data_IF_729520575818
#
_entry.id   IF_729520575818
#
_cell.length_a   1.000
_cell.length_b   1.000
_cell.length_c   1.000
_cell.angle_alpha   90.00
_cell.angle_beta   90.00
_cell.angle_gamma   90.00
#
_symmetry.space_group_name_H-M   'P 1'
#
loop_
_entity.id
_entity.type
_entity.pdbx_description
1 polymer ?
#
# COMPACT_ATOMS: atom_id res chain seq x y z
N UNK A 1 -18.69 -53.36 46.00
CA UNK A 1 -19.59 -52.99 45.45
C UNK A 1 -19.42 -52.04 43.82
N UNK A 2 -20.10 -52.65 42.58
CA UNK A 2 -21.48 -52.63 42.45
C UNK A 2 -21.77 -51.99 41.58
N UNK A 3 -21.79 -52.23 39.91
CA UNK A 3 -23.44 -52.41 39.13
C UNK A 3 -24.63 -51.54 39.13
N UNK A 4 -25.04 -51.99 38.38
CA UNK A 4 -25.09 -52.57 37.17
C UNK A 4 -26.11 -51.68 35.72
N UNK A 5 -26.29 -52.55 34.98
CA UNK A 5 -26.95 -52.25 33.52
C UNK A 5 -26.56 -51.40 32.42
N UNK A 6 -26.94 -51.43 31.20
CA UNK A 6 -27.29 -53.10 30.86
C UNK A 6 -26.56 -53.04 29.07
N UNK A 7 -26.87 -54.52 28.65
CA UNK A 7 -26.48 -54.71 26.65
C UNK A 7 -26.99 -56.29 26.86
N UNK A 8 -27.94 -56.43 25.59
CA UNK A 8 -28.22 -56.79 24.95
C UNK A 8 -29.30 -57.02 23.57
N UNK A 9 -29.45 -57.26 22.23
CA UNK A 9 -28.95 -58.66 21.59
C UNK A 9 -28.86 -57.86 20.13
N UNK A 10 -29.11 -58.34 18.92
CA UNK A 10 -28.04 -59.99 18.59
C UNK A 10 -29.55 -60.72 18.22
N UNK A 11 -29.46 -61.24 17.03
CA UNK A 11 -28.66 -61.15 15.65
C UNK A 11 -29.45 -61.57 14.44
N UNK A 12 -29.50 -61.82 12.99
CA UNK A 12 -29.66 -62.75 11.73
C UNK A 12 -30.89 -62.77 11.80
N UNK A 13 -31.97 -63.33 10.38
CA UNK A 13 -31.13 -63.84 9.70
C UNK A 13 -31.69 -63.70 7.52
N UNK A 14 -31.51 -64.20 7.03
CA UNK A 14 -31.71 -64.31 5.56
C UNK A 14 -32.84 -64.64 4.66
N UNK A 15 -33.17 -64.13 3.47
CA UNK A 15 -33.63 -64.54 2.50
C UNK A 15 -35.18 -63.75 2.00
N UNK A 16 -35.43 -63.47 0.90
CA UNK A 16 -34.85 -63.56 -0.53
C UNK A 16 -36.24 -63.97 -1.81
N UNK A 17 -35.57 -63.93 -3.11
CA UNK A 17 -36.45 -64.01 -4.22
C UNK A 17 -37.51 -63.15 -4.75
N UNK A 18 -37.84 -62.26 -6.09
CA UNK A 18 -38.65 -62.39 -7.16
C UNK A 18 -39.72 -61.81 -6.92
N UNK A 19 -40.37 -60.96 -8.03
CA UNK A 19 -40.29 -61.28 -9.41
C UNK A 19 -40.85 -59.48 -10.13
N UNK A 20 -40.45 -59.48 -11.15
CA UNK A 20 -40.76 -59.22 -12.94
C UNK A 20 -41.79 -58.42 -12.98
N UNK A 21 -41.57 -57.55 -14.31
CA UNK A 21 -42.72 -56.27 -15.47
C UNK A 21 -42.41 -54.82 -14.63
N UNK A 22 -42.51 -53.93 -15.38
CA UNK A 22 -42.17 -53.94 -17.16
C UNK A 22 -43.35 -53.44 -17.95
N UNK A 23 -43.16 -52.06 -18.06
CA UNK A 23 -44.40 -51.96 -19.54
C UNK A 23 -43.66 -50.14 -20.55
N UNK A 24 -44.28 -49.88 -21.15
CA UNK A 24 -43.64 -49.02 -21.87
C UNK A 24 -44.53 -47.96 -22.35
N UNK A 25 -44.02 -46.82 -23.03
CA UNK A 25 -44.72 -45.42 -23.68
C UNK A 25 -45.81 -44.57 -24.03
N UNK A 26 -45.96 -43.65 -24.05
CA UNK A 26 -45.89 -42.60 -25.24
C UNK A 26 -47.17 -42.66 -25.51
N UNK A 27 -48.28 -41.36 -25.71
CA UNK A 27 -48.31 -40.67 -26.72
C UNK A 27 -48.54 -39.21 -26.88
N UNK A 28 -48.75 -38.73 -27.99
CA UNK A 28 -48.51 -36.98 -28.21
C UNK A 28 -50.19 -36.89 -27.92
N UNK A 29 -50.22 -35.45 -28.21
CA UNK A 29 -51.08 -34.48 -29.00
C UNK A 29 -50.94 -33.31 -28.60
N UNK A 30 -51.49 -31.98 -29.73
CA UNK A 30 -51.55 -30.54 -30.10
C UNK A 30 -52.19 -30.08 -29.35
N UNK A 31 -51.88 -28.94 -29.03
CA UNK A 31 -53.34 -28.02 -28.77
C UNK A 31 -52.68 -26.17 -29.06
N UNK A 32 -53.18 -25.73 -29.89
CA UNK A 32 -53.37 -24.37 -30.69
C UNK A 32 -53.93 -23.19 -30.14
N UNK A 33 -52.95 -22.18 -29.59
CA UNK A 33 -54.08 -20.95 -29.10
C UNK A 33 -53.36 -19.93 -29.28
N UNK A 34 -54.37 -18.56 -29.73
CA UNK A 34 -53.15 -17.54 -29.89
C UNK A 34 -54.21 -16.61 -28.86
N UNK A 35 -53.85 -15.33 -28.44
CA UNK A 35 -54.89 -14.18 -28.12
C UNK A 35 -54.19 -12.66 -29.07
N UNK A 36 -55.26 -11.70 -28.99
CA UNK A 36 -55.82 -10.99 -29.95
C UNK A 36 -55.27 -10.02 -30.01
N UNK A 37 -55.00 -8.64 -31.22
CA UNK A 37 -55.34 -7.19 -30.74
C UNK A 37 -56.51 -6.83 -30.18
N UNK A 38 -56.69 -5.36 -29.49
CA UNK A 38 -57.37 -4.32 -29.60
C UNK A 38 -57.19 -3.55 -28.41
N UNK A 39 -56.20 -2.52 -28.74
CA UNK A 39 -57.14 -1.48 -29.27
C UNK A 39 -57.88 -0.66 -28.42
N UNK A 40 -57.61 0.64 -28.46
CA UNK A 40 -58.30 1.90 -28.45
C UNK A 40 -57.66 3.44 -27.89
N UNK A 41 -57.60 4.98 -28.59
CA UNK A 41 -56.66 5.77 -27.71
C UNK A 41 -56.81 6.17 -27.14
N UNK A 42 -56.09 7.39 -26.35
CA UNK A 42 -56.41 8.89 -25.87
C UNK A 42 -55.40 10.07 -26.40
N UNK A 43 -55.58 11.03 -26.93
CA UNK A 43 -54.49 11.85 -27.39
C UNK A 43 -54.12 13.17 -26.41
N UNK A 44 -52.68 13.66 -26.95
CA UNK A 44 -52.28 15.03 -26.89
C UNK A 44 -51.64 15.37 -25.63
N UNK A 45 -50.61 15.39 -25.27
CA UNK A 45 -49.69 16.99 -25.71
C UNK A 45 -48.07 16.86 -25.25
N UNK A 46 -47.73 17.95 -25.95
CA UNK A 46 -46.28 18.35 -26.37
C UNK A 46 -45.65 18.23 -25.73
N UNK A 47 -44.08 17.78 -25.96
CA UNK A 47 -42.76 18.46 -25.20
C UNK A 47 -41.35 17.83 -25.75
N UNK A 48 -40.87 19.27 -26.32
CA UNK A 48 -39.45 19.11 -27.37
C UNK A 48 -38.44 18.32 -26.70
N UNK A 49 -37.77 17.03 -26.69
CA UNK A 49 -36.70 17.16 -26.71
C UNK A 49 -35.69 17.24 -27.42
N UNK A 50 -35.50 18.60 -26.72
CA UNK A 50 -33.72 19.08 -27.44
C UNK A 50 -32.99 18.42 -26.75
N UNK A 51 -32.13 17.46 -27.96
CA UNK A 51 -30.59 16.19 -27.18
C UNK A 51 -29.45 17.68 -26.73
N UNK A 52 -28.90 17.62 -25.77
CA UNK A 52 -28.06 18.58 -25.14
C UNK A 52 -27.35 17.76 -24.89
N UNK A 53 -25.95 17.11 -25.31
CA UNK A 53 -24.77 16.48 -24.75
C UNK A 53 -24.44 16.87 -23.28
N UNK A 54 -24.46 16.08 -22.28
CA UNK A 54 -23.93 16.13 -21.11
C UNK A 54 -22.85 15.53 -21.32
N UNK A 55 -21.04 16.13 -21.37
CA UNK A 55 -20.03 15.45 -21.74
C UNK A 55 -19.43 15.08 -20.35
N UNK A 56 -19.25 13.86 -20.04
CA UNK A 56 -18.30 13.29 -18.97
C UNK A 56 -17.00 14.08 -18.51
N UNK A 57 -16.75 14.90 -18.25
CA UNK A 57 -15.83 16.20 -17.27
C UNK A 57 -15.26 14.74 -16.01
N UNK A 58 -14.76 13.77 -16.47
CA UNK A 58 -14.71 13.21 -15.45
C UNK A 58 -13.31 11.98 -15.70
N UNK A 59 -12.44 12.16 -16.63
CA UNK A 59 -11.08 11.31 -16.86
C UNK A 59 -10.09 12.12 -17.70
N UNK A 60 -9.97 13.40 -17.42
CA UNK A 60 -8.88 14.08 -17.46
C UNK A 60 -7.51 14.57 -16.23
N UNK A 61 -7.61 14.35 -15.09
CA UNK A 61 -7.29 14.84 -14.08
C UNK A 61 -5.87 13.61 -13.75
N UNK A 62 -5.62 12.48 -14.76
CA UNK A 62 -4.65 11.71 -14.36
C UNK A 62 -3.39 11.90 -15.55
N UNK A 63 -2.93 12.77 -15.85
CA UNK A 63 -2.09 13.03 -17.01
C UNK A 63 -1.46 14.21 -16.88
N UNK A 64 -1.43 14.57 -15.79
CA UNK A 64 -0.68 15.82 -15.09
C UNK A 64 0.59 15.63 -13.74
N UNK A 65 0.90 14.78 -13.81
CA UNK A 65 1.90 13.99 -12.91
C UNK A 65 3.02 13.39 -13.59
N UNK A 66 3.83 13.95 -14.73
CA UNK A 66 5.04 13.63 -15.48
C UNK A 66 5.52 14.90 -15.32
N UNK A 67 6.82 14.89 -15.70
CA UNK A 67 7.96 15.59 -15.29
C UNK A 67 8.23 16.45 -14.30
N UNK A 68 8.75 15.79 -13.27
CA UNK A 68 9.09 16.39 -11.98
C UNK A 68 10.22 15.33 -11.21
N UNK A 69 11.56 15.51 -11.30
CA UNK A 69 12.44 14.47 -10.68
C UNK A 69 13.60 13.98 -11.70
N UNK A 70 14.34 15.27 -12.10
CA UNK A 70 15.81 14.42 -12.54
C UNK A 70 16.88 15.06 -12.79
N UNK A 71 17.98 14.87 -12.20
CA UNK A 71 19.65 15.38 -11.71
C UNK A 71 19.56 16.42 -10.40
N UNK A 72 20.28 16.73 -9.65
CA UNK A 72 21.69 16.43 -9.58
C UNK A 72 22.20 15.03 -8.75
N UNK A 73 23.48 14.66 -9.09
CA UNK A 73 23.89 13.49 -8.45
C UNK A 73 25.68 13.60 -8.82
N UNK A 74 25.99 14.43 -8.70
CA UNK A 74 27.54 14.72 -9.12
C UNK A 74 28.51 14.29 -8.17
N UNK A 75 29.05 12.81 -7.86
CA UNK A 75 29.86 12.53 -6.52
C UNK A 75 31.18 13.76 -6.83
N UNK A 76 31.50 14.55 -5.74
CA UNK A 76 32.99 15.34 -5.59
C UNK A 76 33.51 14.52 -4.11
N UNK A 77 34.43 14.04 -4.64
CA UNK A 77 35.28 12.46 -3.73
C UNK A 77 35.85 13.93 -2.75
N UNK A 78 35.99 13.32 -1.22
CA UNK A 78 36.70 14.25 -0.73
C UNK A 78 38.04 13.48 0.02
N UNK A 79 38.98 14.01 0.58
CA UNK A 79 40.05 13.14 0.38
C UNK A 79 40.16 12.45 2.19
N UNK A 80 40.97 11.46 2.39
CA UNK A 80 40.44 10.36 3.45
C UNK A 80 41.74 11.43 4.55
N UNK A 81 41.72 11.59 6.00
CA UNK A 81 42.18 11.98 6.57
C UNK A 81 43.29 11.24 7.56
N UNK A 82 44.77 10.75 7.90
CA UNK A 82 44.92 9.92 8.41
C UNK A 82 44.84 9.99 9.80
N UNK A 83 44.81 9.35 11.33
CA UNK A 83 44.43 9.63 12.90
C UNK A 83 44.90 8.31 13.11
N UNK A 84 46.53 8.12 13.18
CA UNK A 84 47.14 7.97 14.43
C UNK A 84 47.60 8.94 15.12
N UNK A 85 46.97 8.87 16.27
CA UNK A 85 47.79 9.52 17.07
C UNK A 85 48.54 8.46 18.50
N UNK A 86 49.66 8.35 18.51
CA UNK A 86 50.59 7.83 19.26
C UNK A 86 50.09 7.93 20.85
N UNK A 87 50.62 7.04 22.09
CA UNK A 87 50.35 7.46 23.13
C UNK A 87 51.59 7.62 24.15
N UNK A 88 51.20 8.67 25.15
CA UNK A 88 52.29 9.54 25.87
C UNK A 88 51.77 9.91 27.14
N UNK A 89 52.48 8.63 27.92
CA UNK A 89 53.00 9.00 29.93
C UNK A 89 52.29 9.67 30.81
N UNK A 90 51.77 8.38 31.63
CA UNK A 90 51.01 9.15 32.94
C UNK A 90 51.81 9.99 33.58
N UNK A 91 51.49 10.71 34.26
CA UNK A 91 51.93 12.21 35.33
C UNK A 91 51.58 11.46 36.75
N UNK A 92 52.67 11.76 37.82
CA UNK A 92 52.32 11.61 39.15
C UNK A 92 51.08 12.13 39.83
N UNK A 93 50.68 12.21 40.92
CA UNK A 93 49.42 12.69 41.57
C UNK A 93 50.30 13.67 42.59
N UNK A 94 49.37 15.16 42.35
CA UNK A 94 50.09 16.40 43.22
C UNK A 94 49.50 15.99 44.75
N UNK A 95 49.87 16.35 45.74
CA UNK A 95 49.37 16.33 46.95
C UNK A 95 49.03 17.89 47.11
N UNK A 96 47.14 18.38 47.87
CA UNK A 96 47.17 19.93 48.03
C UNK A 96 47.32 19.94 49.09
N UNK A 97 47.90 21.26 50.28
CA UNK A 97 47.37 20.99 51.42
C UNK A 97 46.05 21.42 51.82
N UNK A 98 46.08 21.60 53.31
CA UNK A 98 44.78 21.59 54.34
C UNK A 98 44.98 23.19 54.17
N UNK A 99 43.27 23.86 54.16
CA UNK A 99 42.75 25.24 54.35
C UNK A 99 42.29 25.59 55.72
N UNK A 100 42.35 26.23 56.54
CA UNK A 100 41.75 26.56 57.71
C UNK A 100 40.78 26.90 57.64
N UNK A 101 40.11 26.80 58.40
CA UNK A 101 38.61 26.38 59.34
C UNK A 101 38.37 28.35 59.76
N UNK A 102 37.50 29.16 59.07
CA UNK A 102 36.93 30.42 59.99
C UNK A 102 35.35 30.28 59.46
N UNK A 103 34.99 31.19 60.75
CA UNK A 103 33.50 30.93 60.98
C UNK A 103 32.08 31.02 60.39
N UNK A 104 31.44 30.61 60.67
CA UNK A 104 29.80 30.57 60.04
C UNK A 104 29.61 32.43 60.33
N UNK A 105 28.82 32.90 58.94
CA UNK A 105 28.07 33.83 58.93
C UNK A 105 26.48 33.76 59.65
N UNK A 106 26.00 34.43 59.78
CA UNK A 106 24.45 34.37 60.31
C UNK A 106 23.52 33.96 58.84
N UNK A 107 22.17 33.49 59.10
CA UNK A 107 21.44 33.19 58.16
C UNK A 107 20.52 34.68 57.64
N UNK A 108 20.64 34.58 56.30
CA UNK A 108 19.21 35.56 55.54
C UNK A 108 18.07 34.88 55.16
N UNK A 109 17.12 35.39 55.13
CA UNK A 109 15.85 34.70 54.56
C UNK A 109 15.83 34.44 53.31
N UNK A 110 15.71 32.95 53.11
CA UNK A 110 15.54 32.52 52.16
C UNK A 110 14.21 33.58 50.91
N UNK A 111 14.86 33.92 49.45
CA UNK A 111 14.40 34.29 48.61
C UNK A 111 13.49 33.03 48.09
N UNK A 112 12.01 33.40 47.87
CA UNK A 112 11.27 32.64 46.30
C UNK A 112 12.00 31.94 45.58
N UNK A 113 12.56 30.84 45.23
CA UNK A 113 13.30 29.93 44.31
C UNK A 113 12.41 31.02 43.01
N UNK A 114 13.25 31.01 41.93
CA UNK A 114 12.67 31.57 40.77
C UNK A 114 13.09 29.81 40.08
N UNK A 115 12.17 29.39 38.99
CA UNK A 115 11.98 27.93 39.05
C UNK A 115 13.47 28.11 38.04
N UNK A 116 14.50 27.22 37.91
CA UNK A 116 15.40 27.22 37.16
C UNK A 116 15.20 27.09 35.79
N UNK A 117 16.26 27.69 35.06
CA UNK A 117 15.63 27.59 33.37
C UNK A 117 15.97 26.14 32.98
N UNK A 118 14.66 25.58 32.29
CA UNK A 118 14.85 24.07 31.83
C UNK A 118 15.58 24.26 30.56
N UNK A 119 16.97 23.03 30.93
CA UNK A 119 17.52 22.68 29.58
C UNK A 119 17.53 23.46 28.55
N UNK A 120 18.27 23.75 27.38
CA UNK A 120 18.38 24.45 26.09
C UNK A 120 18.14 23.30 25.78
N UNK A 121 16.12 23.02 25.14
CA UNK A 121 16.03 22.12 23.70
C UNK A 121 16.45 21.68 22.67
N UNK A 122 16.90 21.04 22.22
CA UNK A 122 17.58 20.52 20.72
C UNK A 122 16.36 21.15 19.78
N UNK A 123 15.63 21.87 20.11
CA UNK A 123 14.09 21.93 19.30
C UNK A 123 13.63 23.47 19.62
N UNK A 124 13.41 24.18 18.14
CA UNK A 124 13.46 25.34 18.14
C UNK A 124 12.16 26.03 19.13
N UNK A 125 11.55 26.97 19.35
CA UNK A 125 10.37 27.44 19.92
C UNK A 125 9.25 27.05 19.19
N UNK A 126 7.93 26.64 19.60
CA UNK A 126 6.65 26.75 19.37
C UNK A 126 6.22 28.16 18.34
N UNK A 127 5.94 28.04 17.02
CA UNK A 127 5.62 29.18 16.48
C UNK A 127 3.91 29.32 16.93
N UNK A 128 3.60 30.64 17.44
CA UNK A 128 2.23 30.46 17.76
C UNK A 128 1.20 31.21 16.34
N UNK A 129 0.23 31.26 16.51
CA UNK A 129 -0.72 31.99 15.05
C UNK A 129 -1.05 33.39 16.03
N UNK A 130 -2.26 34.06 14.96
CA UNK A 130 -2.63 34.70 15.55
C UNK A 130 -4.13 34.50 16.42
N UNK A 131 -4.65 35.72 16.63
CA UNK A 131 -5.71 35.23 17.46
C UNK A 131 -7.26 34.71 17.02
N UNK A 132 -7.34 33.57 17.01
CA UNK A 132 -8.54 33.15 16.22
C UNK A 132 -9.97 34.13 16.83
N UNK A 133 -10.50 33.34 16.16
CA UNK A 133 -12.31 34.28 16.51
C UNK A 133 -12.65 33.29 17.41
N UNK A 134 -12.74 31.38 17.11
CA UNK A 134 -13.19 30.89 17.44
C UNK A 134 -12.13 30.31 18.82
N UNK A 135 -13.08 30.54 20.11
CA UNK A 135 -12.37 30.31 21.45
C UNK A 135 -11.83 28.94 21.91
N UNK A 136 -11.77 28.38 21.02
CA UNK A 136 -11.86 26.39 21.20
C UNK A 136 -10.27 26.67 20.58
N UNK A 137 -9.65 27.27 19.40
CA UNK A 137 -8.93 27.01 18.59
C UNK A 137 -7.63 27.19 19.45
N UNK A 138 -6.84 26.31 19.14
CA UNK A 138 -5.44 26.11 19.86
C UNK A 138 -4.54 27.50 19.61
N UNK A 139 -3.77 28.20 20.34
CA UNK A 139 -2.78 28.97 20.25
C UNK A 139 -1.06 28.63 19.37
N UNK A 140 -1.46 27.39 18.95
CA UNK A 140 0.03 26.98 18.09
C UNK A 140 -0.73 26.43 16.71
N UNK A 141 -2.00 27.14 16.35
CA UNK A 141 -2.79 26.39 15.41
C UNK A 141 -3.20 27.66 14.52
N UNK A 142 -3.70 27.65 13.28
CA UNK A 142 -4.75 28.56 12.92
C UNK A 142 -5.93 27.62 12.22
N UNK A 143 -7.51 28.33 12.59
CA UNK A 143 -8.35 28.42 12.11
C UNK A 143 -9.15 29.34 11.54
N UNK A 144 -9.58 29.43 10.43
CA UNK A 144 -9.98 30.33 9.72
C UNK A 144 -11.17 30.51 9.78
N UNK A 145 -12.14 31.63 9.82
CA UNK A 145 -13.84 31.60 9.55
C UNK A 145 -14.04 31.06 8.04
N UNK A 146 -13.10 31.13 6.64
CA UNK A 146 -13.85 30.29 5.46
C UNK A 146 -13.90 28.83 5.54
N UNK A 147 -12.66 28.28 6.50
CA UNK A 147 -12.85 26.66 6.38
C UNK A 147 -12.69 26.35 7.92
N UNK A 148 -14.09 26.52 8.78
CA UNK A 148 -13.94 26.36 10.11
C UNK A 148 -14.01 25.41 10.78
N UNK A 149 -14.16 24.27 9.29
CA UNK A 149 -13.93 23.35 10.08
C UNK A 149 -12.63 22.55 9.86
N UNK A 150 -11.20 23.27 9.75
CA UNK A 150 -10.11 23.12 9.21
C UNK A 150 -9.34 23.47 10.47
N UNK A 151 -8.78 23.16 11.17
CA UNK A 151 -7.27 23.17 11.97
C UNK A 151 -6.03 22.77 11.11
N UNK A 152 -5.39 24.25 11.24
CA UNK A 152 -4.38 24.14 10.45
C UNK A 152 -2.98 24.64 11.39
N UNK A 153 -2.24 23.54 11.39
CA UNK A 153 -1.12 23.17 12.87
C UNK A 153 0.13 22.85 12.14
N UNK A 154 0.22 22.99 10.79
CA UNK A 154 1.80 22.55 10.90
C UNK A 154 2.76 23.26 10.62
N UNK A 155 4.05 22.86 10.31
CA UNK A 155 5.49 24.09 10.10
C UNK A 155 5.47 25.00 11.35
N UNK A 156 5.13 23.99 12.48
CA UNK A 156 5.29 25.07 13.53
C UNK A 156 5.53 24.64 15.04
N UNK A 157 6.69 23.84 14.85
CA UNK A 157 7.73 23.45 15.45
C UNK A 157 6.95 22.61 16.97
N UNK A 158 5.93 22.30 16.54
CA UNK A 158 4.83 21.55 17.69
C UNK A 158 5.46 20.15 18.04
N UNK A 159 5.17 19.89 19.31
CA UNK A 159 6.20 18.72 20.15
C UNK A 159 4.83 17.82 20.20
N UNK A 160 3.81 18.39 21.25
CA UNK A 160 2.57 17.63 21.26
C UNK A 160 1.41 18.07 20.45
N UNK A 161 0.59 17.46 20.45
CA UNK A 161 -1.07 17.60 19.44
C UNK A 161 -2.19 18.37 20.65
N UNK A 162 -2.26 19.39 19.90
CA UNK A 162 -2.99 20.21 21.16
C UNK A 162 -4.74 19.55 21.23
N UNK A 163 -5.48 19.57 22.32
CA UNK A 163 -6.72 19.26 21.80
C UNK A 163 -7.34 19.71 20.47
N UNK A 164 -7.94 18.79 20.05
CA UNK A 164 -8.68 19.03 18.76
C UNK A 164 -10.24 19.44 19.08
N UNK A 165 -10.18 20.55 18.71
CA UNK A 165 -12.19 21.25 18.63
C UNK A 165 -12.99 19.64 17.64
N UNK A 166 -14.12 20.00 17.87
CA UNK A 166 -15.40 18.95 17.99
C UNK A 166 -15.31 18.99 16.26
N UNK A 167 -15.74 20.63 15.56
CA UNK A 167 -15.96 20.71 14.24
C UNK A 167 -14.82 20.16 13.66
N UNK A 168 -14.03 19.77 14.11
CA UNK A 168 -12.62 19.19 13.15
C UNK A 168 -12.43 18.63 12.12
N UNK A 169 -12.71 18.89 10.62
CA UNK A 169 -12.83 17.98 9.46
C UNK A 169 -11.52 17.31 9.29
N UNK A 170 -11.01 18.53 9.10
CA UNK A 170 -9.34 18.70 8.40
C UNK A 170 -8.31 18.89 9.30
N UNK A 171 -7.25 17.94 10.04
CA UNK A 171 -6.58 18.01 10.73
C UNK A 171 -4.80 18.05 9.93
N UNK A 172 -4.47 19.05 10.03
CA UNK A 172 -2.39 19.24 9.19
C UNK A 172 -2.18 19.55 10.57
N UNK A 173 -0.99 18.59 10.51
CA UNK A 173 -0.01 18.39 11.75
C UNK A 173 1.45 18.37 11.13
N UNK A 174 1.40 17.92 9.32
CA UNK A 174 2.41 18.23 9.15
C UNK A 174 3.80 18.69 9.30
N UNK A 175 4.88 18.63 8.97
CA UNK A 175 6.17 19.19 9.00
C UNK A 175 6.57 19.82 10.64
N UNK A 176 6.36 18.63 12.32
CA UNK A 176 6.67 19.38 13.26
C UNK A 176 7.48 18.46 14.16
N UNK A 177 7.64 18.29 15.26
CA UNK A 177 8.42 17.86 16.38
C UNK A 177 7.59 16.80 16.99
N UNK A 178 6.46 16.64 16.23
CA UNK A 178 5.40 15.63 17.42
C UNK A 178 5.91 14.34 17.80
N UNK A 179 6.40 13.88 18.83
CA UNK A 179 7.30 12.38 19.31
C UNK A 179 6.09 11.29 19.24
N UNK A 180 4.65 11.87 19.77
CA UNK A 180 3.48 10.67 20.35
C UNK A 180 2.60 10.97 19.40
N UNK A 181 1.06 9.91 19.83
CA UNK A 181 0.32 10.46 19.57
C UNK A 181 -0.88 9.65 20.94
N UNK A 182 -1.03 10.79 21.24
CA UNK A 182 -1.98 10.22 22.51
C UNK A 182 -3.48 10.14 22.59
N UNK A 183 -4.36 9.70 23.30
CA UNK A 183 -5.82 9.56 23.29
C UNK A 183 -6.38 11.01 23.51
N UNK A 184 -5.95 11.74 24.44
CA UNK A 184 -6.28 13.13 25.43
C UNK A 184 -6.74 14.14 24.02
N UNK A 185 -5.81 14.35 23.13
CA UNK A 185 -5.84 15.13 22.08
C UNK A 185 -7.44 14.83 21.40
N UNK A 186 -7.56 13.83 20.61
CA UNK A 186 -8.56 13.52 20.15
C UNK A 186 -10.28 13.07 20.88
N UNK A 187 -10.00 13.44 22.06
CA UNK A 187 -11.37 13.24 22.95
C UNK A 187 -12.41 13.71 22.33
N UNK A 188 -12.47 14.89 21.91
CA UNK A 188 -13.89 15.55 21.21
C UNK A 188 -13.50 15.52 19.78
N UNK A 189 -13.16 14.62 19.01
CA UNK A 189 -12.68 14.57 17.85
C UNK A 189 -13.30 13.90 16.69
N UNK A 190 -14.97 13.58 17.27
CA UNK A 190 -15.90 12.58 16.36
C UNK A 190 -15.78 12.88 14.87
N UNK A 191 -15.50 14.00 14.71
CA UNK A 191 -16.13 14.30 13.10
C UNK A 191 -14.71 14.65 12.32
N UNK A 192 -13.36 14.06 12.57
CA UNK A 192 -12.53 14.19 11.57
C UNK A 192 -12.32 12.96 10.68
N UNK A 193 -12.18 13.69 9.90
CA UNK A 193 -12.09 12.83 8.39
C UNK A 193 -10.62 12.77 7.72
N UNK A 194 -10.08 13.56 7.89
CA UNK A 194 -8.86 13.27 7.79
C UNK A 194 -7.52 14.02 8.77
N UNK A 195 -6.35 13.10 9.02
CA UNK A 195 -5.22 13.65 9.91
C UNK A 195 -3.97 13.63 8.96
N UNK A 196 -3.50 14.28 8.81
CA UNK A 196 -1.82 14.66 8.10
C UNK A 196 -1.13 14.88 9.38
N UNK A 197 -0.45 13.84 9.90
CA UNK A 197 0.52 13.29 10.56
C UNK A 197 2.06 13.14 10.26
N UNK A 198 1.94 14.04 8.76
CA UNK A 198 3.58 13.22 7.57
C UNK A 198 4.81 14.00 8.36
N UNK A 199 5.60 13.70 7.88
CA UNK A 199 6.90 14.26 7.83
C UNK A 199 7.30 15.02 9.71
N UNK A 200 7.04 14.17 10.55
CA UNK A 200 7.44 14.49 12.01
C UNK A 200 8.19 12.99 12.76
N UNK A 201 8.11 12.85 14.18
CA UNK A 201 9.21 12.27 15.00
C UNK A 201 8.54 11.13 15.48
N UNK A 202 7.36 11.04 15.13
CA UNK A 202 6.92 10.13 15.86
C UNK A 202 6.62 8.08 15.50
N UNK A 203 7.01 8.20 17.09
CA UNK A 203 7.55 6.64 17.33
C UNK A 203 6.62 5.68 18.14
N UNK A 204 5.84 6.59 18.86
CA UNK A 204 4.54 5.90 19.44
C UNK A 204 3.11 6.56 19.41
N UNK A 205 1.82 5.81 19.51
CA UNK A 205 0.33 5.61 18.90
C UNK A 205 -0.27 4.77 19.86
N UNK A 206 -1.02 5.62 20.83
CA UNK A 206 -1.97 5.19 21.81
C UNK A 206 -3.21 3.60 21.12
N UNK A 207 -2.97 2.26 21.76
CA UNK A 207 -3.38 1.74 20.31
C UNK A 207 -4.95 1.86 20.42
N UNK A 208 -5.77 2.99 20.68
CA UNK A 208 -7.11 3.29 20.76
C UNK A 208 -7.37 4.24 20.06
N UNK A 209 -6.66 5.64 20.26
CA UNK A 209 -6.39 6.44 19.38
C UNK A 209 -7.39 7.32 18.45
N UNK A 210 -7.26 6.41 17.80
CA UNK A 210 -8.14 6.35 16.09
C UNK A 210 -9.16 6.05 16.29
N UNK A 211 -9.83 4.46 17.38
CA UNK A 211 -11.13 4.16 17.78
C UNK A 211 -11.74 5.49 18.24
N UNK A 212 -11.33 6.67 18.48
CA UNK A 212 -12.40 8.37 19.26
C UNK A 212 -12.57 8.74 17.87
N UNK A 213 -12.20 8.64 16.61
CA UNK A 213 -12.57 9.29 15.39
C UNK A 213 -13.15 8.33 14.44
N UNK A 214 -14.61 7.98 14.77
CA UNK A 214 -14.91 6.72 14.13
C UNK A 214 -14.82 7.42 12.02
N UNK A 215 -15.06 8.64 12.10
CA UNK A 215 -15.23 9.35 10.96
C UNK A 215 -13.92 9.20 10.07
N UNK A 216 -13.27 8.57 10.23
CA UNK A 216 -11.34 8.92 9.66
C UNK A 216 -11.78 8.16 8.76
N UNK A 217 -11.61 8.68 7.11
CA UNK A 217 -11.55 8.16 6.34
C UNK A 217 -9.79 8.63 5.17
N UNK A 218 -8.96 9.41 5.87
CA UNK A 218 -7.69 9.66 5.69
C UNK A 218 -6.63 9.53 6.59
N UNK A 219 -5.45 8.99 6.66
CA UNK A 219 -4.93 8.99 7.77
C UNK A 219 -3.42 8.77 7.20
N UNK A 220 -2.44 9.71 7.06
CA UNK A 220 -1.36 9.83 6.99
C UNK A 220 -0.33 10.11 8.03
N UNK A 221 1.00 9.25 8.10
CA UNK A 221 1.80 9.13 9.10
C UNK A 221 3.01 9.24 8.43
N UNK A 222 3.19 8.93 7.03
CA UNK A 222 4.23 8.76 6.24
C UNK A 222 5.47 9.48 6.89
N UNK A 223 6.99 9.39 6.74
CA UNK A 223 8.41 9.87 7.27
C UNK A 223 8.22 10.24 8.85
N UNK A 224 7.69 9.03 9.33
CA UNK A 224 7.65 8.98 10.97
C UNK A 224 9.10 8.05 11.26
N UNK A 225 9.02 7.53 12.17
CA UNK A 225 9.77 6.68 13.43
C UNK A 225 9.11 5.32 13.63
N UNK A 226 8.02 5.28 13.35
CA UNK A 226 7.07 3.71 13.30
C UNK A 226 7.97 2.80 13.29
N UNK A 227 7.95 1.63 14.89
CA UNK A 227 7.69 0.47 13.95
C UNK A 227 6.87 -0.84 14.23
N UNK A 228 5.29 -0.76 14.43
CA UNK A 228 4.13 -1.65 14.03
C UNK A 228 3.45 -0.44 13.20
N UNK A 229 2.86 -0.87 12.65
CA UNK A 229 1.47 -0.65 12.03
C UNK A 229 -0.19 0.02 13.57
N UNK A 230 -0.80 1.07 13.46
CA UNK A 230 -1.05 1.36 14.20
C UNK A 230 -2.36 0.53 14.39
N UNK A 231 -2.51 -0.25 15.84
CA UNK A 231 -3.51 -0.63 16.02
C UNK A 231 -5.30 0.25 16.46
N UNK A 232 -6.34 -0.26 16.56
CA UNK A 232 -7.56 0.62 16.83
C UNK A 232 -7.89 1.35 15.63
N UNK A 233 -7.09 1.26 14.23
CA UNK A 233 -7.87 1.94 13.01
C UNK A 233 -9.36 1.69 13.20
N UNK A 234 -9.72 3.03 12.32
CA UNK A 234 -11.36 2.62 12.26
C UNK A 234 -11.83 1.82 11.04
N UNK A 235 -12.75 0.84 10.29
CA UNK A 235 -13.18 0.14 9.40
C UNK A 235 -13.45 1.52 8.34
N UNK A 236 -13.79 2.45 8.60
CA UNK A 236 -14.03 3.75 7.09
C UNK A 236 -12.93 3.66 6.70
N UNK A 237 -12.14 3.74 7.61
CA UNK A 237 -10.33 4.48 6.89
C UNK A 237 -10.61 3.92 5.28
N UNK A 238 -10.61 4.34 4.75
CA UNK A 238 -10.17 4.59 2.70
C UNK A 238 -8.51 4.65 2.51
N UNK A 239 -7.75 5.48 2.90
CA UNK A 239 -6.30 5.57 2.77
C UNK A 239 -5.38 5.46 4.07
N UNK A 240 -4.54 4.72 4.17
CA UNK A 240 -3.13 4.60 5.41
C UNK A 240 -2.29 4.95 4.37
N UNK A 241 -1.12 5.62 4.80
CA UNK A 241 -0.29 6.00 4.07
C UNK A 241 1.00 5.89 5.44
N UNK A 242 1.72 5.10 5.63
CA UNK A 242 2.75 4.64 6.51
C UNK A 242 4.30 4.31 6.05
N UNK A 243 4.29 5.23 4.56
CA UNK A 243 5.74 5.11 4.11
C UNK A 243 6.51 5.83 4.38
N UNK A 244 7.78 5.27 4.60
CA UNK A 244 9.31 6.04 5.17
C UNK A 244 9.00 6.05 6.75
N UNK A 245 8.75 4.75 7.41
CA UNK A 245 8.57 4.57 8.60
C UNK A 245 10.18 3.55 9.15
N UNK A 246 9.85 2.83 10.10
CA UNK A 246 10.94 1.94 10.55
C UNK A 246 10.30 0.59 11.00
N UNK A 247 9.15 0.50 10.28
CA UNK A 247 7.21 -0.22 10.41
C UNK A 247 8.43 -2.20 10.40
N UNK A 248 8.83 -2.98 11.40
CA UNK A 248 8.73 -4.32 11.49
C UNK A 248 8.05 -5.00 12.21
N UNK A 249 6.23 -4.66 12.35
CA UNK A 249 5.22 -5.28 12.14
C UNK A 249 4.27 -5.23 12.08
N UNK A 250 3.59 -5.93 11.95
CA UNK A 250 1.64 -5.51 11.58
C UNK A 250 1.01 -6.51 12.46
N UNK A 251 0.85 -5.37 13.78
CA UNK A 251 -0.22 -6.61 14.63
C UNK A 251 -1.58 -7.44 14.62
N UNK A 252 -1.55 -8.46 15.10
CA UNK A 252 -2.60 -9.41 14.52
C UNK A 252 -3.92 -8.50 14.20
N UNK A 253 -4.51 -8.45 13.18
CA UNK A 253 -6.04 -8.15 12.62
C UNK A 253 -5.83 -6.58 13.19
N UNK A 254 -4.23 -5.81 12.79
CA UNK A 254 -4.37 -4.35 12.51
C UNK A 254 -5.00 -4.07 11.51
N UNK A 255 -5.30 -4.66 10.52
CA UNK A 255 -6.75 -4.54 9.09
C UNK A 255 -7.93 -4.95 9.28
N UNK A 256 -8.57 -5.68 10.26
CA UNK A 256 -9.21 -6.56 10.65
C UNK A 256 -10.89 -5.46 10.26
N UNK A 257 -11.69 -6.16 9.48
CA UNK A 257 -13.32 -5.37 8.65
C UNK A 257 -12.57 -4.01 8.20
N UNK A 258 -11.80 -3.65 7.39
CA UNK A 258 -10.96 -2.74 6.71
C UNK A 258 -11.64 -2.88 5.78
N UNK A 259 -12.92 -3.19 4.94
CA UNK A 259 -13.45 -3.37 3.94
C UNK A 259 -13.21 -2.23 3.06
N UNK A 260 -13.22 -0.93 3.60
CA UNK A 260 -13.50 0.47 2.35
C UNK A 260 -12.02 0.67 1.88
N UNK A 261 -10.58 0.21 2.73
CA UNK A 261 -9.37 0.63 2.24
C UNK A 261 -9.02 0.36 1.02
N UNK A 262 -8.95 1.41 0.27
CA UNK A 262 -8.66 1.46 -1.08
C UNK A 262 -7.07 1.30 -1.65
N UNK A 263 -6.62 2.26 -0.60
CA UNK A 263 -5.22 2.56 -0.35
C UNK A 263 -4.47 2.03 0.41
N UNK A 264 -3.21 0.85 0.71
CA UNK A 264 -2.23 0.61 1.95
C UNK A 264 -0.77 1.00 1.00
N UNK A 265 -0.13 2.31 1.62
CA UNK A 265 1.26 2.81 1.15
C UNK A 265 2.04 2.10 2.65
N UNK A 266 3.13 1.02 2.53
CA UNK A 266 3.91 0.73 3.16
C UNK A 266 5.09 0.41 2.73
N UNK A 267 5.34 2.04 1.71
CA UNK A 267 6.70 2.16 1.24
C UNK A 267 7.93 2.02 2.28
N UNK A 268 9.18 1.66 1.92
CA UNK A 268 10.05 2.07 2.60
C UNK A 268 10.39 1.79 4.05
N UNK A 269 9.98 0.69 4.44
CA UNK A 269 9.93 -0.04 5.69
C UNK A 269 10.74 -1.14 5.86
N UNK A 270 10.65 -1.73 6.93
CA UNK A 270 11.55 -2.76 7.23
C UNK A 270 10.73 -4.32 7.51
N UNK A 271 9.81 -4.74 6.99
CA UNK A 271 8.87 -5.42 6.90
C UNK A 271 9.37 -7.14 6.35
N UNK A 272 9.51 -8.25 6.93
CA UNK A 272 9.91 -9.37 6.56
C UNK A 272 9.01 -10.32 6.13
N UNK A 273 9.11 -11.21 5.87
CA UNK A 273 8.23 -12.76 5.70
C UNK A 273 7.22 -13.04 6.89
N UNK A 274 8.43 -12.93 7.77
CA UNK A 274 7.51 -13.16 9.61
C UNK A 274 6.64 -12.38 10.01
N UNK A 275 6.22 -10.91 8.93
CA UNK A 275 5.62 -9.57 9.29
C UNK A 275 4.56 -10.09 8.71
N UNK A 276 4.43 -10.54 7.93
CA UNK A 276 3.42 -10.75 6.88
C UNK A 276 2.48 -11.78 7.02
N UNK A 277 1.81 -12.51 8.38
CA UNK A 277 1.47 -13.09 8.74
C UNK A 277 -0.23 -13.95 7.54
N UNK A 278 -0.25 -15.31 7.33
CA UNK A 278 -1.28 -15.19 5.98
C UNK A 278 -2.48 -14.58 5.95
N UNK A 279 -3.15 -14.04 7.21
CA UNK A 279 -4.42 -13.12 7.28
C UNK A 279 -4.35 -11.78 7.23
N UNK A 280 -3.24 -11.71 7.23
CA UNK A 280 -3.00 -9.60 7.69
C UNK A 280 -4.30 -8.84 6.37
N UNK A 281 -3.94 -9.51 5.03
CA UNK A 281 -4.92 -8.59 4.03
C UNK A 281 -6.27 -8.98 3.72
N UNK A 282 -6.76 -10.22 4.18
CA UNK A 282 -7.76 -10.40 3.81
C UNK A 282 -9.25 -9.93 4.18
N UNK A 283 -9.41 -8.89 4.63
CA UNK A 283 -10.37 -8.32 5.35
C UNK A 283 -10.45 -6.89 4.71
N UNK A 284 -9.23 -6.74 3.36
CA UNK A 284 -9.14 -5.50 2.60
C UNK A 284 -9.77 -5.56 1.31
N UNK A 285 -11.06 -5.91 1.56
CA UNK A 285 -11.96 -6.11 0.06
C UNK A 285 -11.88 -5.01 -1.09
N UNK A 286 -11.86 -3.61 -0.76
CA UNK A 286 -11.85 -2.69 -1.26
C UNK A 286 -10.65 -2.22 -1.76
N UNK A 287 -9.43 -2.87 -1.44
CA UNK A 287 -7.70 -2.48 -1.71
C UNK A 287 -7.57 -2.43 -3.42
N UNK A 288 -7.76 -1.26 -3.76
CA UNK A 288 -7.17 -0.89 -5.41
C UNK A 288 -5.46 -1.03 -5.46
N UNK A 289 -4.70 -0.25 -4.27
CA UNK A 289 -3.15 -0.19 -4.31
C UNK A 289 -2.67 -0.90 -3.14
N UNK A 290 -1.66 -1.79 -3.17
CA UNK A 290 -0.46 -2.15 -2.23
C UNK A 290 0.64 -1.64 -2.33
N UNK A 291 1.19 -0.67 -1.44
CA UNK A 291 2.42 -0.47 -2.03
C UNK A 291 3.60 -1.23 -0.91
N UNK A 292 4.16 -1.93 -0.79
CA UNK A 292 5.36 -2.96 -0.09
C UNK A 292 6.63 -2.99 -0.86
N UNK A 293 6.94 -2.01 -1.48
CA UNK A 293 8.29 -1.50 -2.37
C UNK A 293 8.79 -0.60 -1.36
N UNK A 294 10.57 -1.62 -1.25
CA UNK A 294 11.39 -1.08 -0.37
C UNK A 294 11.50 -1.69 0.96
N UNK A 295 11.47 -3.06 1.02
CA UNK A 295 11.16 -3.65 2.23
C UNK A 295 12.22 -4.41 2.33
N UNK A 296 12.70 -6.31 3.51
CA UNK A 296 12.64 -7.07 3.39
C UNK A 296 12.56 -8.51 2.80
N UNK A 297 11.45 -8.19 1.96
CA UNK A 297 10.30 -9.54 1.92
C UNK A 297 11.45 -10.71 0.93
N UNK A 298 11.63 -11.97 1.48
CA UNK A 298 12.35 -12.49 0.77
C UNK A 298 10.92 -13.24 -0.54
N UNK A 299 9.94 -13.19 0.10
CA UNK A 299 8.56 -14.17 -0.43
C UNK A 299 7.38 -13.22 -1.26
N UNK A 300 6.81 -13.63 -2.38
CA UNK A 300 5.43 -12.55 -2.40
C UNK A 300 4.31 -12.42 -1.35
N UNK A 301 3.62 -11.52 -1.14
CA UNK A 301 2.92 -12.01 0.36
C UNK A 301 1.92 -12.75 -0.08
N UNK A 302 1.39 -13.90 1.19
CA UNK A 302 0.67 -14.08 1.21
C UNK A 302 -0.97 -13.94 1.65
N UNK A 303 -2.21 -13.86 0.99
CA UNK A 303 -3.23 -13.45 1.27
C UNK A 303 -3.33 -12.01 0.52
N UNK A 304 -2.90 -11.64 -0.43
CA UNK A 304 -3.18 -10.15 -0.57
C UNK A 304 -4.80 -10.17 -1.63
N UNK A 305 -5.54 -9.04 -1.53
CA UNK A 305 -6.84 -8.97 -2.26
C UNK A 305 -7.10 -9.48 -3.68
N UNK A 306 -8.09 -10.18 -4.32
CA UNK A 306 -8.07 -10.31 -5.74
C UNK A 306 -8.55 -8.94 -6.44
N UNK A 307 -9.11 -7.68 -5.44
CA UNK A 307 -9.08 -6.56 -6.34
C UNK A 307 -8.48 -5.65 -6.10
N UNK A 308 -6.84 -6.08 -5.76
CA UNK A 308 -5.87 -5.33 -6.35
C UNK A 308 -5.85 -5.03 -8.21
N UNK A 309 -5.84 -3.55 -7.84
CA UNK A 309 -5.28 -3.30 -9.39
C UNK A 309 -3.86 -3.06 -9.86
N UNK A 310 -3.29 -2.67 -8.53
CA UNK A 310 -1.77 -1.61 -8.51
C UNK A 310 -0.75 -2.40 -7.37
N UNK A 311 0.04 -3.39 -7.75
CA UNK A 311 0.97 -4.26 -6.67
C UNK A 311 2.31 -4.33 -6.61
N UNK A 312 2.38 -2.96 -5.82
CA UNK A 312 4.19 -2.72 -5.82
C UNK A 312 5.12 -3.51 -4.66
N UNK A 313 6.27 -3.84 -5.17
CA UNK A 313 7.29 -4.84 -4.24
C UNK A 313 8.32 -4.53 -4.73
N UNK A 314 8.90 -3.66 -6.00
CA UNK A 314 10.29 -3.16 -5.96
C UNK A 314 11.33 -3.12 -4.63
N UNK A 315 12.67 -3.72 -5.05
CA UNK A 315 13.15 -3.38 -3.70
C UNK A 315 13.14 -4.16 -2.40
N UNK A 316 12.93 -4.79 -2.67
CA UNK A 316 12.71 -6.52 -1.71
C UNK A 316 14.02 -6.99 -2.15
N UNK A 317 13.90 -8.54 -1.82
CA UNK A 317 14.61 -9.48 -1.65
C UNK A 317 13.96 -11.21 -2.47
N UNK A 318 13.04 -10.65 -3.20
CA UNK A 318 11.97 -11.41 -3.43
C UNK A 318 12.37 -12.79 -4.65
N UNK A 319 12.94 -13.94 -4.50
CA UNK A 319 13.53 -14.99 -5.02
C UNK A 319 12.58 -15.76 -5.82
N UNK A 320 11.65 -16.08 -5.16
CA UNK A 320 10.60 -17.20 -5.68
C UNK A 320 9.11 -16.43 -5.63
N UNK A 321 8.28 -16.83 -7.34
CA UNK A 321 6.95 -16.53 -7.36
C UNK A 321 6.30 -17.76 -7.31
N UNK A 322 4.90 -18.00 -6.23
CA UNK A 322 3.92 -18.80 -6.32
C UNK A 322 3.72 -19.35 -7.64
N UNK A 323 3.15 -20.66 -8.26
CA UNK A 323 2.28 -21.35 -9.59
C UNK A 323 1.69 -20.36 -9.65
N UNK A 324 0.86 -20.08 -8.99
CA UNK A 324 -0.99 -19.74 -9.35
C UNK A 324 -0.81 -18.42 -8.29
N UNK A 325 -0.25 -17.81 -8.07
CA UNK A 325 -0.05 -16.38 -6.93
C UNK A 325 -0.75 -15.35 -7.56
N UNK A 326 -1.27 -14.96 -8.62
CA UNK A 326 -1.92 -14.51 -9.44
C UNK A 326 -3.50 -14.49 -9.85
N UNK A 327 -3.68 -16.09 -9.41
CA UNK A 327 -4.62 -17.12 -10.45
C UNK A 327 -5.74 -16.47 -9.12
N UNK A 328 -6.71 -15.61 -10.14
CA UNK A 328 -7.88 -14.78 -9.12
C UNK A 328 -7.90 -13.63 -9.31
N UNK A 329 -6.87 -12.69 -9.15
CA UNK A 329 -7.13 -11.28 -9.24
C UNK A 329 -7.59 -10.78 -11.13
N UNK A 330 -8.74 -10.25 -10.33
CA UNK A 330 -10.08 -10.26 -12.00
C UNK A 330 -9.63 -8.20 -12.68
N UNK A 331 -8.77 -7.76 -11.56
CA UNK A 331 -8.64 -6.22 -11.84
C UNK A 331 -6.59 -5.74 -11.71
N UNK A 332 -6.02 -6.81 -11.21
CA UNK A 332 -4.68 -6.34 -11.30
C UNK A 332 -3.82 -6.00 -12.97
N UNK A 333 -3.72 -4.93 -12.93
CA UNK A 333 -3.27 -3.84 -13.97
C UNK A 333 -1.83 -3.84 -14.10
N UNK A 334 -1.07 -3.46 -12.62
CA UNK A 334 0.27 -2.80 -12.73
C UNK A 334 1.04 -3.83 -11.25
N UNK A 335 1.79 -4.55 -12.06
CA UNK A 335 3.15 -5.45 -11.09
C UNK A 335 4.66 -4.83 -11.55
N UNK A 336 4.89 -4.33 -10.06
CA UNK A 336 6.06 -4.10 -9.77
C UNK A 336 6.79 -5.03 -8.97
N UNK A 337 8.12 -5.74 -9.80
CA UNK A 337 9.18 -6.89 -8.99
C UNK A 337 10.78 -5.84 -9.44
N UNK A 338 10.58 -4.68 -9.67
CA UNK A 338 12.14 -4.22 -10.19
C UNK A 338 12.97 -4.38 -8.36
N UNK A 339 14.18 -4.69 -9.12
CA UNK A 339 15.28 -4.93 -8.13
C UNK A 339 15.20 -5.86 -6.65
N UNK A 340 14.98 -7.39 -7.50
CA UNK A 340 14.63 -8.56 -6.51
C UNK A 340 15.91 -9.32 -6.91
N UNK A 341 15.51 -10.66 -6.62
CA UNK A 341 16.02 -11.70 -6.94
C UNK A 341 15.97 -12.85 -7.50
N UNK A 342 15.01 -12.88 -8.52
CA UNK A 342 13.69 -13.21 -8.96
C UNK A 342 14.87 -13.92 -10.55
N UNK A 343 15.17 -15.65 -10.21
CA UNK A 343 15.45 -16.38 -11.40
C UNK A 343 14.90 -16.89 -12.18
N UNK A 344 14.79 -17.38 -13.16
CA UNK A 344 13.94 -18.21 -14.02
C UNK A 344 13.82 -19.58 -13.34
N UNK A 345 14.27 -20.02 -12.32
CA UNK A 345 14.10 -20.72 -11.12
C UNK A 345 12.74 -20.94 -10.57
N UNK A 346 12.62 -19.33 -10.16
CA UNK A 346 11.70 -19.01 -9.12
C UNK A 346 10.63 -18.27 -9.77
N UNK A 347 10.50 -17.96 -10.87
CA UNK A 347 9.54 -17.43 -12.13
C UNK A 347 8.62 -18.61 -12.90
N UNK A 348 8.04 -19.04 -12.08
CA UNK A 348 7.11 -20.29 -13.19
C UNK A 348 6.25 -20.06 -14.66
N UNK A 349 6.84 -20.54 -15.58
CA UNK A 349 6.96 -20.11 -17.04
C UNK A 349 5.66 -19.43 -17.46
N UNK A 350 4.47 -19.62 -16.83
CA UNK A 350 3.23 -19.28 -17.41
C UNK A 350 2.65 -17.96 -15.99
N UNK A 351 3.61 -17.58 -14.87
CA UNK A 351 2.67 -16.67 -13.94
C UNK A 351 2.16 -15.51 -14.18
N UNK A 352 2.70 -14.79 -15.62
CA UNK A 352 2.15 -13.81 -15.72
C UNK A 352 1.35 -13.81 -16.82
N UNK A 353 1.17 -14.77 -17.48
CA UNK A 353 -0.16 -15.53 -18.24
C UNK A 353 -1.58 -14.77 -17.86
N UNK A 354 -1.86 -13.65 -17.59
CA UNK A 354 -3.39 -13.40 -17.66
C UNK A 354 -3.36 -11.96 -17.97
N UNK A 355 -4.72 -12.02 -18.19
CA UNK A 355 -5.12 -10.94 -19.90
C UNK A 355 -5.56 -9.35 -19.08
N UNK A 356 -5.94 -9.50 -17.50
CA UNK A 356 -5.71 -8.07 -17.09
C UNK A 356 -4.21 -7.25 -17.21
N UNK A 357 -3.19 -7.92 -17.32
CA UNK A 357 -1.93 -7.34 -16.88
C UNK A 357 -1.62 -6.24 -17.87
N UNK A 358 -1.18 -5.30 -17.43
CA UNK A 358 -0.83 -3.88 -19.04
C UNK A 358 0.55 -3.64 -18.72
N UNK A 359 0.84 -3.60 -17.30
CA UNK A 359 2.36 -3.04 -16.75
C UNK A 359 2.85 -3.75 -16.24
N UNK A 360 3.92 -4.80 -16.32
CA UNK A 360 4.91 -5.56 -15.93
C UNK A 360 6.38 -5.38 -16.03
N UNK A 361 6.79 -4.93 -14.46
CA UNK A 361 8.47 -4.65 -14.38
C UNK A 361 9.09 -4.98 -13.53
N UNK A 362 10.21 -6.13 -14.20
CA UNK A 362 11.00 -7.14 -13.61
C UNK A 362 12.67 -6.62 -13.82
N UNK A 363 12.76 -4.90 -14.27
CA UNK A 363 14.15 -4.70 -14.34
C UNK A 363 15.25 -5.33 -12.99
N UNK A 364 16.01 -5.18 -13.08
CA UNK A 364 17.25 -5.25 -12.03
C UNK A 364 16.80 -6.64 -11.21
N UNK A 365 16.94 -7.44 -11.94
CA UNK A 365 16.59 -9.36 -11.27
C UNK A 365 17.70 -10.19 -12.06
N UNK A 366 17.80 -11.50 -11.93
CA UNK A 366 18.43 -12.54 -12.36
C UNK A 366 18.08 -13.16 -13.36
N UNK A 367 16.97 -12.63 -14.01
CA UNK A 367 16.30 -13.41 -15.25
C UNK A 367 17.38 -13.96 -16.56
N UNK A 368 17.51 -15.08 -17.04
CA UNK A 368 18.30 -15.54 -18.36
C UNK A 368 17.45 -15.59 -18.96
N UNK A 369 15.97 -15.77 -19.23
CA UNK A 369 15.17 -15.55 -20.38
C UNK A 369 13.79 -14.54 -20.02
N UNK A 370 13.03 -14.55 -21.11
CA UNK A 370 11.99 -13.93 -21.48
C UNK A 370 11.15 -14.24 -20.64
N UNK A 371 10.04 -14.14 -19.66
CA UNK A 371 9.05 -14.97 -19.13
C UNK A 371 7.65 -14.96 -19.98
N UNK A 372 6.88 -16.20 -19.81
CA UNK A 372 5.71 -15.92 -20.85
C UNK A 372 4.40 -14.81 -19.85
N UNK A 373 4.38 -14.04 -21.11
CA UNK A 373 3.09 -13.07 -20.68
C UNK A 373 1.56 -13.02 -21.33
N UNK A 374 0.78 -12.59 -21.37
CA UNK A 374 -0.27 -12.41 -22.08
C UNK A 374 -0.53 -11.27 -22.90
N UNK A 375 -0.83 -11.88 -24.01
CA UNK A 375 -1.28 -10.80 -25.17
C UNK A 375 -1.53 -9.48 -25.25
N UNK A 376 -2.07 -9.43 -24.18
CA UNK A 376 -2.80 -7.87 -23.76
C UNK A 376 -1.58 -6.68 -23.34
N UNK A 377 -0.97 -7.25 -22.81
CA UNK A 377 0.28 -6.68 -21.97
C UNK A 377 0.76 -5.46 -23.02
N UNK A 378 0.85 -3.94 -22.26
CA UNK A 378 1.49 -2.71 -22.84
C UNK A 378 2.66 -2.64 -22.81
N UNK A 379 3.26 -2.89 -21.32
CA UNK A 379 4.29 -2.03 -21.36
C UNK A 379 5.47 -3.60 -20.62
N UNK A 380 6.95 -3.60 -20.95
CA UNK A 380 7.41 -4.79 -20.05
C UNK A 380 8.71 -4.07 -20.23
N UNK A 381 9.11 -4.09 -18.54
CA UNK A 381 10.51 -3.95 -18.29
C UNK A 381 11.49 -4.76 -17.74
N UNK A 382 12.35 -5.18 -18.63
CA UNK A 382 13.26 -6.68 -18.18
C UNK A 382 14.94 -5.93 -18.05
N UNK A 383 14.81 -4.77 -18.19
CA UNK A 383 16.68 -4.19 -18.47
C UNK A 383 16.95 -4.43 -17.33
N UNK A 384 18.50 -4.46 -17.36
CA UNK A 384 19.62 -4.81 -16.45
C UNK A 384 19.48 -6.20 -15.70
N UNK A 385 18.78 -7.44 -16.59
CA UNK A 385 18.78 -9.13 -15.96
C UNK A 385 19.90 -9.61 -16.87
N UNK A 386 20.14 -10.95 -16.74
CA UNK A 386 21.14 -11.76 -17.50
C UNK A 386 20.44 -12.53 -19.08
N UNK A 387 19.75 -11.50 -19.49
CA UNK A 387 19.23 -12.61 -20.61
C UNK A 387 20.20 -12.85 -21.88
N UNK A 388 20.26 -13.65 -22.05
CA UNK A 388 21.32 -13.51 -23.66
C UNK A 388 20.19 -13.79 -24.85
N UNK A 389 19.60 -14.54 -24.69
CA UNK A 389 18.44 -14.45 -26.24
C UNK A 389 17.60 -14.43 -26.17
N UNK A 390 16.72 -13.82 -26.91
CA UNK A 390 15.14 -14.15 -27.48
C UNK A 390 14.15 -14.62 -27.87
N UNK A 391 13.46 -15.65 -27.63
CA UNK A 391 12.87 -16.63 -28.40
C UNK A 391 11.42 -15.96 -28.34
N UNK A 392 11.80 -15.57 -30.12
CA UNK A 392 10.70 -14.52 -31.02
C UNK A 392 9.02 -15.86 -30.75
N UNK A 393 9.50 -17.37 -31.02
CA UNK A 393 8.27 -17.93 -30.86
C UNK A 393 7.35 -17.89 -29.80
N UNK A 394 7.81 -18.00 -28.31
CA UNK A 394 7.66 -17.96 -27.33
C UNK A 394 6.88 -16.50 -26.53
N UNK A 395 7.16 -15.25 -27.26
CA UNK A 395 7.03 -13.88 -27.27
C UNK A 395 5.91 -14.11 -28.39
N UNK A 396 5.37 -14.86 -29.19
CA UNK A 396 4.66 -14.44 -30.56
C UNK A 396 4.18 -16.28 -31.01
N UNK A 397 3.57 -16.80 -30.14
CA UNK A 397 2.93 -17.53 -30.48
C UNK A 397 2.14 -17.82 -31.88
N UNK A 398 1.41 -16.69 -32.28
CA UNK A 398 0.64 -16.65 -33.60
C UNK A 398 1.63 -16.04 -34.50
N UNK A 399 1.47 -17.11 -35.42
CA UNK A 399 2.05 -16.62 -36.41
C UNK A 399 1.60 -15.26 -37.64
N UNK A 400 2.45 -14.52 -38.58
CA UNK A 400 1.96 -13.39 -38.80
C UNK A 400 1.05 -13.34 -40.67
N UNK A 401 0.19 -14.52 -40.11
CA UNK A 401 -0.90 -15.17 -41.68
C UNK A 401 -2.49 -14.80 -40.53
N UNK A 402 -2.63 -14.64 -39.23
CA UNK A 402 -3.90 -14.58 -39.21
C UNK A 402 -5.01 -13.17 -39.47
N UNK A 403 -6.24 -13.83 -39.92
CA UNK A 403 -6.60 -12.36 -40.69
C UNK A 403 -6.81 -11.29 -40.02
N UNK A 404 -7.04 -10.09 -40.43
CA UNK A 404 -6.83 -8.84 -40.05
C UNK A 404 -8.24 -8.26 -39.36
N UNK A 405 -9.01 -8.97 -38.80
CA UNK A 405 -10.27 -9.04 -38.61
C UNK A 405 -10.90 -9.18 -36.99
N UNK A 406 -9.48 -9.78 -36.39
CA UNK A 406 -10.05 -10.48 -35.07
C UNK A 406 -9.10 -9.91 -34.47
N UNK A 407 -9.31 -8.02 -33.72
CA UNK A 407 -8.05 -6.88 -33.35
C UNK A 407 -8.32 -7.50 -31.64
N UNK A 408 -9.02 -8.65 -31.19
CA UNK A 408 -8.41 -9.15 -29.92
C UNK A 408 -7.34 -10.12 -30.07
N UNK A 409 -6.67 -10.60 -31.28
CA UNK A 409 -5.56 -11.78 -30.98
C UNK A 409 -4.57 -11.34 -30.90
N UNK A 410 -4.53 -9.76 -31.30
CA UNK A 410 -3.30 -8.97 -31.88
C UNK A 410 -2.24 -8.53 -30.73
N UNK A 411 -0.99 -9.11 -30.58
CA UNK A 411 -0.39 -8.42 -29.54
C UNK A 411 -0.35 -7.31 -28.77
N UNK A 412 -0.80 -6.41 -27.91
CA UNK A 412 -0.52 -4.92 -27.40
C UNK A 412 0.89 -4.67 -27.06
N UNK A 413 1.68 -4.75 -27.25
CA UNK A 413 2.92 -4.29 -26.69
C UNK A 413 3.25 -3.06 -26.73
N UNK A 414 3.19 -2.26 -26.32
CA UNK A 414 3.58 -0.87 -26.93
C UNK A 414 5.29 -0.08 -26.54
N UNK A 415 5.64 -1.14 -25.53
CA UNK A 415 7.19 -0.49 -25.33
C UNK A 415 8.02 -1.93 -24.05
N UNK A 416 8.90 -1.78 -25.10
CA UNK A 416 9.78 -2.92 -24.44
C UNK A 416 11.13 -2.66 -24.57
N UNK A 417 11.51 -2.82 -22.75
CA UNK A 417 12.84 -2.34 -22.15
C UNK A 417 13.84 -3.54 -21.83
N UNK A 418 15.26 -3.41 -22.91
CA UNK A 418 15.76 -4.54 -22.25
C UNK A 418 17.10 -3.96 -22.26
N UNK A 419 17.56 -2.97 -22.29
CA UNK A 419 18.89 -2.01 -21.81
C UNK A 419 19.79 -3.01 -20.49
N UNK A 420 20.95 -2.86 -20.94
CA UNK A 420 21.64 -3.65 -19.88
C UNK A 420 21.69 -4.80 -19.89
N UNK A 421 21.32 -5.53 -20.72
CA UNK A 421 21.22 -7.39 -20.88
C UNK A 421 22.55 -8.08 -21.12
N UNK A 422 22.43 -9.21 -21.51
CA UNK A 422 23.68 -10.03 -22.31
C UNK A 422 23.27 -10.21 -23.95
N UNK A 423 22.40 -9.80 -24.59
CA UNK A 423 21.75 -9.75 -25.58
C UNK A 423 22.94 -9.59 -26.75
N UNK A 424 22.96 -10.84 -27.71
CA UNK A 424 23.50 -10.45 -29.04
C UNK A 424 22.89 -9.92 -30.07
N UNK A 425 23.12 -9.31 -30.47
CA UNK A 425 22.43 -8.34 -31.92
C UNK A 425 22.10 -9.27 -33.01
N UNK A 426 21.64 -9.55 -33.92
CA UNK A 426 20.36 -8.37 -34.10
C UNK A 426 18.96 -9.12 -33.05
N UNK A 427 17.95 -8.33 -32.67
CA UNK A 427 16.93 -8.98 -32.17
C UNK A 427 16.48 -9.57 -33.31
N UNK A 428 15.46 -10.79 -33.04
CA UNK A 428 15.10 -11.52 -34.26
C UNK A 428 13.82 -10.58 -34.61
N UNK A 429 13.54 -10.55 -36.38
CA UNK A 429 12.42 -9.98 -36.70
C UNK A 429 11.38 -9.73 -36.56
N UNK A 430 10.67 -11.58 -36.47
CA UNK A 430 9.73 -12.52 -35.89
C UNK A 430 8.74 -11.33 -34.59
N UNK A 431 9.66 -11.08 -33.53
CA UNK A 431 9.92 -10.24 -32.32
C UNK A 431 9.32 -8.69 -33.07
N UNK A 432 9.53 -8.39 -33.93
CA UNK A 432 9.73 -6.70 -34.36
C UNK A 432 8.15 -7.00 -35.22
N UNK A 433 7.70 -7.85 -35.76
CA UNK A 433 6.97 -7.93 -37.10
C UNK A 433 5.52 -8.67 -35.95
N UNK A 434 5.48 -9.08 -34.68
CA UNK A 434 4.91 -9.47 -33.87
C UNK A 434 4.34 -8.44 -33.12
N UNK A 435 4.63 -7.73 -32.77
CA UNK A 435 4.12 -5.99 -32.04
C UNK A 435 3.76 -4.91 -32.92
N UNK A 436 3.05 -4.81 -33.60
CA UNK A 436 2.59 -3.78 -34.73
C UNK A 436 2.10 -2.88 -34.02
N UNK A 437 2.52 -2.67 -32.84
CA UNK A 437 1.57 -1.03 -31.94
C UNK A 437 3.15 -1.31 -31.26
N UNK A 438 3.90 -1.50 -31.23
CA UNK A 438 5.15 -1.39 -30.93
C UNK A 438 5.93 -0.22 -30.87
N UNK A 439 5.91 0.74 -30.15
CA UNK A 439 6.90 2.39 -30.54
C UNK A 439 7.90 2.68 -29.87
N UNK A 440 8.63 1.82 -29.00
CA UNK A 440 9.67 1.68 -28.57
C UNK A 440 10.04 0.33 -27.81
N UNK A 441 11.54 -0.01 -28.83
CA UNK A 441 12.36 -1.05 -27.80
C UNK A 441 13.71 0.03 -27.66
N UNK A 442 14.16 -0.59 -26.36
CA UNK A 442 14.85 -0.39 -25.64
C UNK A 442 16.15 -1.42 -25.55
N UNK A 443 17.46 -1.18 -25.56
CA UNK A 443 18.64 -2.40 -26.10
C UNK A 443 20.04 -1.52 -25.66
#
# INVERSE_FOLDING_TARGET
MGKERKRERGDRERGGKEARRGRTRVRRERGTEQPRHKSCDFTKRAGTRGRTMKASVGLFFALALFLLMGAVLTQRLRPKKPTRRPATTRRPPVVKPARPAQPARPAQPARPAQPEPQEPTDFPPVIFGPQSVFRDCPRECLCTPDYPNSLNCENRNIRVIPVIPSRTHYLYLQNNYISEVTAEAFVNATEVRWVNLANNRIHRIDKQVFGKIPALLYLYVHRNQLKEVPQGLPSGLEQLRLSRNRITKIPAGAFNKMGNLTLLDLYYNQLSDSDLGKNTFKDLKGLVQLNLAHNLLKKMPDGVPDSVIQLFLDKNRIDDIPKNYFKGFNHLAFVRLNYNQLSDKGVPAAVFNFSTLLDLQLAHNQLTSVPLFNGHLEHLHLNHNSIETINGTLICPHSLHVDDSDQSTVPRLRYLRLDGNHLSPPIPLDVIMCFRHLHSIVI
#
